data_IF_190209678946
#
_entry.id   IF_190209678946
#
_cell.length_a   1.000
_cell.length_b   1.000
_cell.length_c   1.000
_cell.angle_alpha   90.00
_cell.angle_beta   90.00
_cell.angle_gamma   90.00
#
_symmetry.space_group_name_H-M   'P 1'
#
loop_
_entity.id
_entity.type
_entity.pdbx_description
1 polymer ?
#
# COMPACT_ATOMS: atom_id res chain seq x y z
N UNK A 1 15.45 -65.99 9.06
CA UNK A 1 16.67 -65.46 8.63
C UNK A 1 16.31 -65.22 7.11
N UNK A 2 15.64 -63.61 6.88
CA UNK A 2 15.39 -63.53 5.46
C UNK A 2 16.57 -62.69 5.36
N UNK A 3 17.18 -62.08 4.34
CA UNK A 3 18.02 -61.75 4.11
C UNK A 3 18.47 -60.11 3.59
N UNK A 4 19.00 -59.19 4.30
CA UNK A 4 19.36 -57.92 4.08
C UNK A 4 19.67 -57.47 2.90
N UNK A 5 19.42 -58.10 1.52
CA UNK A 5 20.08 -57.61 0.17
C UNK A 5 18.71 -57.36 -0.73
N UNK A 6 17.77 -57.17 -0.28
CA UNK A 6 16.63 -56.83 -1.72
C UNK A 6 15.99 -55.55 -1.49
N UNK A 7 16.56 -54.64 -0.81
CA UNK A 7 16.20 -53.05 -0.80
C UNK A 7 17.07 -51.95 -1.15
N UNK A 8 17.96 -52.32 -1.86
CA UNK A 8 18.71 -51.34 -3.33
C UNK A 8 18.49 -51.45 -4.27
N UNK A 9 17.29 -51.41 -5.29
CA UNK A 9 17.05 -50.92 -6.51
C UNK A 9 16.03 -50.24 -7.12
N UNK A 10 15.48 -49.04 -6.81
CA UNK A 10 14.94 -48.48 -7.55
C UNK A 10 14.19 -47.18 -6.73
N UNK A 11 14.72 -46.16 -7.28
CA UNK A 11 13.94 -44.72 -7.71
C UNK A 11 15.81 -43.87 -7.80
N UNK A 12 16.21 -43.89 -8.67
CA UNK A 12 16.87 -42.46 -9.49
C UNK A 12 15.91 -42.14 -10.19
N UNK A 13 15.14 -41.18 -9.39
CA UNK A 13 14.09 -40.29 -10.00
C UNK A 13 14.86 -38.58 -10.49
N UNK A 14 15.48 -39.03 -11.52
CA UNK A 14 16.17 -37.63 -12.51
C UNK A 14 15.51 -36.58 -12.03
N UNK A 15 15.88 -35.69 -11.30
CA UNK A 15 15.35 -34.10 -10.87
C UNK A 15 15.79 -33.52 -12.31
N UNK A 16 14.88 -33.76 -13.14
CA UNK A 16 15.22 -32.67 -14.17
C UNK A 16 14.93 -31.23 -13.71
N UNK A 17 16.44 -30.39 -13.58
CA UNK A 17 16.21 -29.18 -13.50
C UNK A 17 15.96 -28.67 -14.55
N UNK A 18 14.22 -28.13 -14.38
CA UNK A 18 13.78 -27.24 -15.84
C UNK A 18 14.45 -26.17 -15.75
N UNK A 19 15.75 -26.43 -16.87
CA UNK A 19 16.60 -25.12 -17.24
C UNK A 19 15.58 -23.89 -17.24
N UNK A 20 15.45 -22.91 -16.27
CA UNK A 20 14.86 -21.65 -16.16
C UNK A 20 15.34 -20.76 -17.74
N UNK A 21 14.51 -21.00 -18.68
CA UNK A 21 14.97 -20.37 -20.08
C UNK A 21 15.51 -18.86 -19.92
N UNK A 22 17.20 -18.81 -19.98
CA UNK A 22 18.35 -17.76 -20.08
C UNK A 22 17.65 -16.70 -21.30
N UNK A 23 16.63 -15.59 -20.75
CA UNK A 23 15.84 -15.04 -21.84
C UNK A 23 17.26 -14.36 -22.37
N UNK A 24 17.67 -14.76 -23.59
CA UNK A 24 18.84 -14.19 -24.37
C UNK A 24 18.07 -12.78 -24.76
N UNK A 25 18.36 -11.09 -24.55
CA UNK A 25 18.33 -10.21 -25.07
C UNK A 25 18.64 -9.80 -26.10
N UNK A 26 18.01 -11.25 -27.29
CA UNK A 26 18.59 -11.23 -28.54
C UNK A 26 17.01 -10.49 -29.74
N UNK A 27 16.27 -10.41 -28.50
CA UNK A 27 14.90 -9.67 -29.67
C UNK A 27 15.08 -8.10 -29.90
N UNK A 28 14.55 -7.10 -30.80
CA UNK A 28 14.79 -5.90 -31.38
C UNK A 28 14.00 -5.24 -30.00
N UNK A 29 14.86 -3.93 -29.83
CA UNK A 29 14.61 -3.19 -29.23
C UNK A 29 13.00 -3.07 -28.22
N UNK A 30 12.72 -3.28 -27.15
CA UNK A 30 11.59 -3.32 -26.89
C UNK A 30 10.86 -1.58 -27.32
N UNK A 31 9.78 -1.70 -27.64
CA UNK A 31 9.10 0.59 -27.79
C UNK A 31 9.23 1.16 -26.58
N UNK A 32 8.75 0.01 -25.49
CA UNK A 32 9.09 0.68 -24.27
C UNK A 32 9.50 0.00 -22.95
N UNK A 33 10.06 0.41 -21.97
CA UNK A 33 10.72 -0.12 -20.37
C UNK A 33 9.81 0.52 -19.74
N UNK A 34 9.06 -0.35 -19.02
CA UNK A 34 8.49 -0.45 -17.69
C UNK A 34 9.36 -0.52 -16.24
N UNK A 35 9.63 0.25 -15.59
CA UNK A 35 10.44 0.26 -14.00
C UNK A 35 9.42 0.37 -12.94
N UNK A 36 9.43 -1.06 -12.76
CA UNK A 36 8.09 -0.91 -11.58
C UNK A 36 7.15 -2.15 -11.98
N UNK A 37 6.56 -3.43 -11.04
CA UNK A 37 5.73 -4.28 -11.96
C UNK A 37 4.63 -4.13 -10.53
N UNK A 38 4.57 -3.24 -10.44
CA UNK A 38 2.96 -2.86 -8.74
C UNK A 38 1.85 -2.52 -10.06
N UNK A 39 0.83 -2.03 -9.54
CA UNK A 39 -0.68 -1.60 -10.08
C UNK A 39 -0.46 -0.84 -11.30
N UNK A 40 0.53 0.13 -11.15
CA UNK A 40 0.44 0.94 -12.33
C UNK A 40 1.48 0.86 -13.53
N UNK A 41 2.70 -0.39 -13.09
CA UNK A 41 3.08 -0.69 -13.80
C UNK A 41 2.69 -1.71 -14.98
N UNK A 42 1.79 -2.63 -13.96
CA UNK A 42 0.98 -3.96 -14.60
C UNK A 42 0.22 -3.36 -15.95
N UNK A 43 -1.06 -1.75 -15.19
CA UNK A 43 -1.54 -1.43 -15.96
C UNK A 43 -0.84 -0.61 -17.44
N UNK A 44 -0.02 -0.27 -17.42
CA UNK A 44 1.02 0.22 -18.39
C UNK A 44 1.30 -0.45 -19.80
N UNK A 45 1.87 -1.62 -18.69
CA UNK A 45 2.31 -2.92 -19.69
C UNK A 45 1.15 -3.72 -20.76
N UNK A 46 -0.14 -3.91 -19.80
CA UNK A 46 -1.42 -4.47 -20.47
C UNK A 46 -1.83 -3.89 -21.46
N UNK A 47 -2.07 -2.26 -20.97
CA UNK A 47 -3.14 -1.57 -21.65
C UNK A 47 -1.71 -1.11 -23.35
N UNK A 48 -0.82 -1.04 -23.29
CA UNK A 48 -0.06 -1.22 -24.55
C UNK A 48 0.26 -2.18 -25.27
N UNK A 49 0.53 -3.43 -24.64
CA UNK A 49 0.26 -4.59 -24.94
C UNK A 49 -1.27 -4.98 -25.57
N UNK A 50 -2.00 -4.80 -25.17
CA UNK A 50 -2.60 -4.56 -26.16
C UNK A 50 -3.04 -3.80 -27.43
N UNK A 51 -2.31 -2.91 -27.32
CA UNK A 51 -1.90 -1.95 -28.44
C UNK A 51 -0.76 -2.64 -29.96
N UNK A 52 -0.64 -3.87 -29.53
CA UNK A 52 0.20 -4.02 -30.19
C UNK A 52 1.76 -4.09 -30.19
N UNK A 53 2.05 -2.99 -29.07
CA UNK A 53 3.77 -2.60 -28.60
C UNK A 53 4.03 -3.47 -27.86
N UNK A 54 5.68 -3.95 -28.04
CA UNK A 54 6.37 -4.37 -27.45
C UNK A 54 6.98 -3.61 -26.33
N UNK A 55 6.57 -4.40 -25.11
CA UNK A 55 7.12 -4.01 -24.11
C UNK A 55 7.70 -4.91 -23.02
N UNK A 56 8.61 -4.07 -22.46
CA UNK A 56 9.81 -5.08 -21.38
C UNK A 56 9.27 -4.08 -19.71
N UNK A 57 8.44 -4.55 -18.73
CA UNK A 57 8.60 -4.88 -17.49
C UNK A 57 9.42 -5.27 -16.62
N UNK A 58 9.80 -3.83 -15.53
CA UNK A 58 11.17 -4.61 -14.74
C UNK A 58 10.61 -4.15 -13.44
N UNK A 59 10.45 -5.46 -12.35
CA UNK A 59 10.91 -5.30 -10.76
C UNK A 59 12.00 -5.94 -10.27
N UNK A 60 12.18 -5.18 -9.28
CA UNK A 60 13.41 -5.38 -8.74
C UNK A 60 12.78 -6.61 -7.14
N UNK A 61 11.94 -6.68 -7.20
CA UNK A 61 11.49 -7.29 -5.81
C UNK A 61 10.98 -8.67 -6.81
N UNK A 62 11.29 -10.03 -6.21
CA UNK A 62 10.99 -10.99 -6.71
C UNK A 62 9.27 -11.70 -6.99
N UNK A 63 8.63 -10.82 -6.90
CA UNK A 63 7.27 -10.34 -7.33
C UNK A 63 6.30 -9.45 -7.66
N UNK A 64 5.97 -9.65 -8.57
CA UNK A 64 4.95 -8.56 -9.00
C UNK A 64 3.65 -8.02 -7.75
N UNK A 65 3.32 -6.58 -7.84
CA UNK A 65 1.85 -6.34 -7.27
C UNK A 65 2.31 -4.86 -6.07
N UNK A 66 3.90 -4.70 -6.03
CA UNK A 66 4.28 -4.04 -5.32
C UNK A 66 3.78 -4.00 -3.79
N UNK A 67 3.02 -2.62 -3.61
CA UNK A 67 2.49 -2.45 -2.44
C UNK A 67 0.85 -3.02 -2.05
N UNK A 68 0.75 -4.10 -2.93
CA UNK A 68 -0.78 -4.48 -3.02
C UNK A 68 -0.35 -6.30 -3.41
N UNK A 69 -0.37 -6.97 -2.34
CA UNK A 69 0.12 -8.38 -2.01
C UNK A 69 -0.29 -9.14 -1.11
N UNK A 70 -0.85 -10.28 -1.38
CA UNK A 70 -1.29 -11.26 -0.31
C UNK A 70 -0.76 -12.65 -0.46
N UNK A 71 0.02 -12.45 0.69
CA UNK A 71 0.76 -13.70 1.56
C UNK A 71 -0.62 -14.99 1.98
N UNK A 72 0.45 -16.17 1.66
CA UNK A 72 -0.23 -17.36 2.75
C UNK A 72 -0.12 -18.48 3.33
N UNK A 73 1.51 -17.72 3.07
CA UNK A 73 2.02 -18.55 4.15
C UNK A 73 2.47 -18.27 6.03
N UNK A 74 2.41 -16.94 5.78
CA UNK A 74 2.39 -16.56 7.17
C UNK A 74 1.63 -16.54 8.10
N UNK A 75 0.43 -16.65 7.51
CA UNK A 75 -1.16 -17.02 8.61
C UNK A 75 -1.37 -18.62 8.35
N UNK A 76 -1.33 -19.26 7.25
CA UNK A 76 -2.10 -20.30 6.68
C UNK A 76 -3.25 -19.71 5.88
N UNK A 77 -3.33 -18.69 5.85
CA UNK A 77 -4.98 -17.89 5.29
C UNK A 77 -4.48 -16.44 4.44
N UNK A 78 -5.45 -15.84 3.51
CA UNK A 78 -5.30 -14.94 3.03
C UNK A 78 -4.80 -13.78 3.78
N UNK A 79 -3.85 -12.89 3.58
CA UNK A 79 -3.18 -11.95 4.56
C UNK A 79 -2.53 -10.94 3.61
N UNK A 80 -3.24 -9.72 3.15
CA UNK A 80 -2.62 -8.92 2.23
C UNK A 80 -1.43 -8.05 3.35
N UNK A 81 -0.30 -7.87 2.75
CA UNK A 81 0.95 -6.75 3.35
C UNK A 81 0.75 -5.68 3.11
N UNK A 82 -0.15 -5.48 2.37
CA UNK A 82 -0.11 -3.85 2.04
C UNK A 82 -1.48 -3.61 1.77
N UNK A 83 -1.99 -2.73 0.73
CA UNK A 83 -3.62 -2.56 0.21
C UNK A 83 -4.42 -3.87 0.25
N UNK A 84 -5.52 -3.29 1.48
CA UNK A 84 -6.54 -4.16 1.72
C UNK A 84 -7.84 -4.26 1.61
N UNK A 85 -8.20 -2.42 1.60
CA UNK A 85 -9.45 -1.95 1.36
C UNK A 85 -9.60 -1.59 -0.62
N UNK A 86 -11.18 -2.28 -0.55
CA UNK A 86 -11.09 -1.88 -2.13
C UNK A 86 -11.96 -0.38 -2.02
N UNK A 87 -11.08 0.67 -1.99
CA UNK A 87 -11.87 1.97 -1.87
C UNK A 87 -12.70 2.20 -3.12
N UNK A 88 -13.60 3.25 -2.82
CA UNK A 88 -14.78 3.51 -3.61
C UNK A 88 -15.12 2.65 -4.74
N UNK A 89 -15.91 1.01 -3.88
CA UNK A 89 -16.10 -0.04 -4.00
C UNK A 89 -17.05 -0.20 -5.38
N UNK A 90 -17.65 1.01 -5.86
CA UNK A 90 -18.77 0.73 -6.63
C UNK A 90 -18.17 1.34 -7.74
N UNK A 91 -17.05 2.35 -8.04
CA UNK A 91 -16.48 2.77 -8.63
C UNK A 91 -14.83 2.22 -9.58
N UNK A 92 -14.59 1.61 -8.46
CA UNK A 92 -13.22 0.53 -8.43
C UNK A 92 -13.05 -0.02 -9.49
N UNK A 93 -12.30 -0.22 -10.42
CA UNK A 93 -12.21 -0.64 -11.94
C UNK A 93 -12.39 -2.51 -11.46
N UNK A 94 -11.15 -2.34 -10.67
CA UNK A 94 -10.30 -3.66 -9.84
C UNK A 94 -11.21 -4.46 -9.10
N UNK A 95 -12.51 -4.15 -8.37
CA UNK A 95 -13.56 -4.19 -7.57
C UNK A 95 -14.76 -4.99 -8.52
N UNK A 96 -14.82 -4.18 -9.77
CA UNK A 96 -15.75 -4.31 -10.57
C UNK A 96 -15.39 -5.24 -11.53
N UNK A 97 -14.34 -6.34 -12.03
CA UNK A 97 -13.58 -7.02 -12.34
C UNK A 97 -13.81 -8.50 -11.65
N UNK A 98 -13.18 -8.30 -10.05
CA UNK A 98 -13.73 -8.99 -9.03
C UNK A 98 -15.22 -9.88 -8.97
N UNK A 99 -15.61 -8.76 -9.08
CA UNK A 99 -17.36 -9.28 -8.53
C UNK A 99 -17.92 -9.83 -9.96
N UNK A 100 -16.90 -9.98 -10.82
CA UNK A 100 -17.39 -10.79 -12.17
C UNK A 100 -17.00 -12.11 -12.13
N UNK A 101 -16.28 -12.41 -11.43
CA UNK A 101 -15.32 -13.22 -11.19
C UNK A 101 -15.72 -14.00 -9.95
N UNK A 102 -16.82 -14.80 -9.49
CA UNK A 102 -17.57 -14.99 -8.34
C UNK A 102 -17.03 -16.51 -8.03
N UNK A 103 -17.00 -17.46 -8.60
CA UNK A 103 -16.36 -18.58 -8.56
C UNK A 103 -14.91 -18.20 -8.11
N UNK A 104 -14.54 -17.19 -7.65
CA UNK A 104 -13.00 -16.98 -7.05
C UNK A 104 -12.77 -16.01 -6.26
N UNK A 105 -13.12 -15.08 -6.34
CA UNK A 105 -12.90 -13.93 -5.31
C UNK A 105 -14.91 -13.51 -4.98
N UNK A 106 -14.52 -13.93 -3.47
CA UNK A 106 -15.94 -12.97 -2.55
C UNK A 106 -15.62 -11.82 -2.21
N UNK A 107 -16.25 -10.53 -3.08
CA UNK A 107 -16.35 -9.31 -2.88
C UNK A 107 -16.96 -8.64 -2.18
N UNK A 108 -16.95 -8.36 -1.02
CA UNK A 108 -18.08 -7.71 -0.38
C UNK A 108 -18.03 -5.93 0.04
N UNK A 109 -18.74 -5.55 0.28
CA UNK A 109 -19.05 -4.10 1.02
C UNK A 109 -18.64 -4.12 3.03
N UNK A 110 -18.08 -3.74 3.13
CA UNK A 110 -17.59 -3.01 4.39
C UNK A 110 -18.48 -2.81 5.48
N UNK A 111 -18.93 -3.74 6.52
CA UNK A 111 -19.71 -3.76 7.67
C UNK A 111 -19.91 -2.55 8.20
N UNK A 112 -18.93 -1.75 8.28
CA UNK A 112 -18.62 -0.15 9.11
C UNK A 112 -19.14 -0.90 10.83
N UNK A 113 -18.97 -1.72 11.18
CA UNK A 113 -19.06 -1.96 12.43
C UNK A 113 -17.63 -1.55 13.66
N UNK A 114 -18.14 -0.98 14.86
CA UNK A 114 -16.89 -0.71 15.68
C UNK A 114 -17.32 -0.98 17.43
N UNK A 115 -16.74 -1.06 18.14
CA UNK A 115 -16.64 -1.69 19.44
C UNK A 115 -15.86 -0.82 20.06
N UNK A 116 -15.87 0.32 20.59
CA UNK A 116 -15.07 1.72 21.89
C UNK A 116 -14.96 1.06 23.14
N UNK A 117 -13.48 1.29 23.26
CA UNK A 117 -13.21 0.78 24.77
C UNK A 117 -12.43 2.42 25.48
N UNK A 118 -12.97 2.64 26.96
CA UNK A 118 -12.29 3.30 27.86
C UNK A 118 -11.77 2.56 28.48
N UNK A 119 -10.84 1.92 28.77
CA UNK A 119 -10.03 0.90 29.64
C UNK A 119 -10.77 -0.19 29.25
N UNK A 120 -10.96 -1.29 30.06
CA UNK A 120 -12.40 -2.08 30.23
C UNK A 120 -13.35 -2.20 30.06
N UNK A 121 -13.57 -0.97 29.67
CA UNK A 121 -15.37 -0.72 29.74
C UNK A 121 -15.68 -0.35 28.08
N UNK A 122 -16.63 -0.76 27.60
CA UNK A 122 -17.53 -0.62 26.16
C UNK A 122 -17.94 0.37 26.52
N UNK A 123 -17.72 1.72 25.02
CA UNK A 123 -18.54 2.87 25.00
C UNK A 123 -19.39 3.11 24.08
N UNK A 124 -20.50 4.08 23.87
CA UNK A 124 -20.98 4.26 22.66
C UNK A 124 -20.19 5.49 22.01
N UNK A 125 -19.18 6.00 22.51
CA UNK A 125 -18.33 6.63 21.77
C UNK A 125 -18.87 8.00 21.03
N UNK A 126 -19.74 8.43 21.80
CA UNK A 126 -19.99 10.16 21.39
C UNK A 126 -19.51 10.70 21.20
N UNK A 127 -18.57 10.83 22.23
CA UNK A 127 -17.84 12.46 21.97
C UNK A 127 -16.40 11.78 20.95
N UNK A 128 -16.42 10.95 20.95
CA UNK A 128 -15.27 10.41 19.90
C UNK A 128 -15.37 10.65 18.37
N UNK A 129 -17.12 10.45 17.90
CA UNK A 129 -17.69 10.37 16.98
C UNK A 129 -17.83 11.98 16.58
N UNK A 130 -18.19 12.62 17.90
CA UNK A 130 -18.22 14.35 17.81
C UNK A 130 -17.17 15.14 17.54
N UNK A 131 -15.80 14.40 17.76
CA UNK A 131 -14.47 15.15 17.59
C UNK A 131 -13.60 15.14 15.66
N UNK A 132 -14.12 13.62 15.68
CA UNK A 132 -13.48 12.69 14.52
C UNK A 132 -14.36 13.32 13.53
N UNK A 133 -15.80 13.64 13.49
CA UNK A 133 -16.59 14.51 12.43
C UNK A 133 -15.64 16.11 12.44
N UNK A 134 -15.44 17.30 13.58
CA UNK A 134 -15.01 18.07 13.90
C UNK A 134 -13.15 17.94 12.82
N UNK A 135 -12.86 17.10 13.16
CA UNK A 135 -11.49 17.41 12.37
C UNK A 135 -11.41 16.79 11.33
N UNK A 136 -12.75 15.58 10.70
CA UNK A 136 -12.83 15.56 9.30
C UNK A 136 -13.26 16.74 8.32
N UNK A 137 -14.28 17.82 9.07
CA UNK A 137 -14.54 19.13 8.05
C UNK A 137 -13.42 19.75 7.95
N UNK A 138 -12.50 19.96 8.96
CA UNK A 138 -11.66 20.85 9.35
C UNK A 138 -10.62 20.63 7.69
N UNK A 139 -10.24 19.00 8.07
CA UNK A 139 -9.64 18.60 6.53
C UNK A 139 -9.98 18.88 5.41
N UNK A 140 -11.62 18.58 5.48
CA UNK A 140 -12.31 18.97 3.78
C UNK A 140 -12.71 20.46 3.84
N UNK A 141 -12.49 21.18 4.58
CA UNK A 141 -13.31 22.68 4.36
C UNK A 141 -11.69 23.24 4.11
N UNK A 142 -10.61 23.39 4.75
CA UNK A 142 -9.56 23.98 4.87
C UNK A 142 -8.93 24.00 3.28
N UNK A 143 -8.57 25.43 3.13
CA UNK A 143 -8.06 25.70 1.36
C UNK A 143 -6.51 25.50 1.61
N UNK A 144 -6.21 26.14 2.55
CA UNK A 144 -4.83 26.50 2.90
C UNK A 144 -3.89 25.51 2.97
N UNK A 145 -2.35 25.67 2.56
CA UNK A 145 -1.21 24.81 2.21
C UNK A 145 -0.13 24.84 3.50
N UNK A 146 -1.05 24.60 4.61
CA UNK A 146 -0.35 24.99 6.14
C UNK A 146 -0.90 23.21 6.74
N UNK A 147 0.41 22.99 7.81
CA UNK A 147 0.37 21.80 8.58
C UNK A 147 -1.22 22.34 9.29
N UNK A 148 -1.99 20.61 9.54
CA UNK A 148 -3.26 21.17 9.95
C UNK A 148 -3.77 21.29 11.19
N UNK A 149 -2.75 21.18 12.15
CA UNK A 149 -2.70 21.34 13.24
C UNK A 149 -2.51 22.97 14.03
N UNK A 150 -2.05 24.08 13.01
CA UNK A 150 -2.70 25.46 12.86
C UNK A 150 -3.79 25.39 12.83
N UNK A 151 -4.98 24.34 12.54
CA UNK A 151 -6.51 25.02 12.38
C UNK A 151 -6.95 24.30 13.69
N UNK A 152 -6.32 23.39 14.21
CA UNK A 152 -6.82 23.10 15.21
C UNK A 152 -7.02 23.99 16.43
N UNK A 153 -8.38 23.81 17.17
CA UNK A 153 -8.73 25.01 17.92
C UNK A 153 -8.42 24.24 19.51
N UNK A 154 -7.74 25.03 20.51
CA UNK A 154 -7.20 24.41 21.86
C UNK A 154 -8.20 24.15 22.59
N UNK A 155 -9.25 24.14 22.64
CA UNK A 155 -10.20 23.33 23.63
C UNK A 155 -11.14 22.12 22.81
N UNK A 156 -10.35 22.05 21.58
CA UNK A 156 -10.10 20.40 21.16
C UNK A 156 -8.92 19.37 21.67
N UNK A 157 -8.00 19.60 21.92
CA UNK A 157 -6.57 19.06 22.55
C UNK A 157 -6.94 18.84 23.94
N UNK A 158 -7.75 19.97 24.73
CA UNK A 158 -8.74 19.15 26.74
C UNK A 158 -9.45 18.23 26.24
N UNK A 159 -10.10 17.97 25.07
CA UNK A 159 -11.09 16.31 25.05
C UNK A 159 -10.42 15.42 24.96
N UNK A 160 -10.53 14.29 26.06
CA UNK A 160 -10.07 13.30 26.48
C UNK A 160 -9.78 11.75 25.66
N UNK A 161 -10.72 12.19 24.06
CA UNK A 161 -10.53 11.37 22.74
C UNK A 161 -9.46 12.16 21.82
N UNK A 162 -9.13 13.07 21.95
CA UNK A 162 -8.65 13.84 21.04
C UNK A 162 -7.11 13.30 20.50
N UNK A 163 -6.46 11.83 20.87
CA UNK A 163 -5.81 11.27 20.60
C UNK A 163 -5.95 10.20 20.03
N UNK A 164 -7.31 9.53 20.52
CA UNK A 164 -8.20 8.82 19.30
C UNK A 164 -8.46 9.21 18.22
N UNK A 165 -9.35 10.40 18.17
CA UNK A 165 -9.96 11.15 17.11
C UNK A 165 -8.44 11.48 16.03
N UNK A 166 -7.91 12.12 16.64
CA UNK A 166 -6.43 12.24 15.37
C UNK A 166 -5.80 11.41 14.88
N UNK A 167 -5.49 9.79 15.83
CA UNK A 167 -5.43 8.60 15.57
C UNK A 167 -5.96 7.76 14.21
N UNK A 168 -7.33 7.90 14.55
CA UNK A 168 -8.22 7.13 13.26
C UNK A 168 -8.05 8.30 12.17
N UNK A 169 -7.96 9.68 12.22
CA UNK A 169 -8.48 11.13 11.11
C UNK A 169 -7.26 11.07 10.16
N UNK A 170 -5.96 10.64 10.88
CA UNK A 170 -4.81 11.31 10.33
C UNK A 170 -3.50 9.64 10.40
N UNK A 171 -3.25 9.20 11.16
CA UNK A 171 -2.22 8.49 11.13
C UNK A 171 -3.11 7.31 10.27
N UNK A 172 -3.73 6.71 10.65
CA UNK A 172 -4.64 5.52 10.08
C UNK A 172 -5.23 5.88 8.53
N UNK A 173 -5.62 7.12 8.39
CA UNK A 173 -6.26 7.07 6.92
C UNK A 173 -5.42 7.62 6.15
N UNK A 174 -4.49 8.47 6.78
CA UNK A 174 -3.07 9.29 5.45
C UNK A 174 -1.55 9.12 5.88
N UNK A 175 -1.36 7.84 6.81
CA UNK A 175 0.16 7.51 7.35
C UNK A 175 0.69 8.68 7.77
N UNK A 176 0.24 9.84 7.96
CA UNK A 176 0.91 10.95 8.59
C UNK A 176 0.10 11.38 10.26
N UNK A 177 1.08 12.13 10.74
CA UNK A 177 0.52 13.00 11.58
C UNK A 177 0.00 13.98 11.46
N UNK A 178 -1.15 14.93 12.16
CA UNK A 178 -1.89 15.99 11.96
C UNK A 178 -0.93 17.44 11.34
N UNK A 179 0.22 17.19 12.12
CA UNK A 179 1.04 18.75 11.99
C UNK A 179 1.86 18.39 10.57
N UNK A 180 1.88 16.67 10.50
CA UNK A 180 2.58 16.66 9.12
C UNK A 180 1.85 16.37 7.50
N UNK A 181 0.14 16.74 7.86
CA UNK A 181 -0.45 16.84 6.85
C UNK A 181 -1.44 18.27 6.46
N UNK A 182 -1.11 18.51 5.22
CA UNK A 182 -1.98 19.11 4.62
C UNK A 182 -3.34 19.04 4.04
N UNK A 183 -4.57 19.91 4.45
CA UNK A 183 -5.76 20.22 3.76
C UNK A 183 -6.14 20.31 2.63
N UNK A 184 -4.93 21.25 1.86
CA UNK A 184 -4.78 21.11 0.58
C UNK A 184 -4.41 19.85 -0.59
N UNK A 185 -3.56 18.98 0.31
CA UNK A 185 -3.69 17.83 -0.37
C UNK A 185 -5.29 17.49 0.10
N UNK A 186 -5.47 16.99 1.17
CA UNK A 186 -6.75 16.15 1.56
C UNK A 186 -8.30 16.99 0.63
N UNK A 187 -8.41 17.93 0.56
CA UNK A 187 -9.03 18.21 -0.49
C UNK A 187 -8.81 17.79 -1.93
N UNK A 188 -7.96 17.93 -2.41
CA UNK A 188 -7.58 17.07 -4.18
C UNK A 188 -8.04 16.10 -4.24
N UNK A 189 -7.46 15.02 -2.62
CA UNK A 189 -8.01 13.83 -2.50
C UNK A 189 -9.32 13.33 -2.57
N UNK A 190 -10.29 14.19 -2.24
CA UNK A 190 -11.50 14.30 -1.68
C UNK A 190 -12.68 14.62 -2.92
N UNK A 191 -11.70 15.77 -4.03
CA UNK A 191 -12.69 16.35 -4.83
C UNK A 191 -12.31 15.41 -6.07
N UNK A 192 -11.44 14.52 -6.12
CA UNK A 192 -11.06 13.37 -6.90
C UNK A 192 -11.94 12.49 -6.73
N UNK A 193 -12.39 12.16 -5.21
CA UNK A 193 -13.36 10.84 -4.90
C UNK A 193 -14.59 11.35 -5.59
N UNK A 194 -14.98 12.80 -6.26
CA UNK A 194 -15.96 13.53 -6.43
C UNK A 194 -17.22 13.00 -7.49
N UNK A 195 -16.85 11.78 -7.27
CA UNK A 195 -17.79 10.80 -8.46
C UNK A 195 -18.42 10.27 -6.97
N UNK A 196 -18.66 10.83 -5.93
CA UNK A 196 -18.97 10.44 -4.48
C UNK A 196 -18.29 9.09 -4.10
N UNK A 197 -17.67 10.21 -2.58
CA UNK A 197 -17.84 8.67 -1.38
C UNK A 197 -19.04 7.89 -1.46
N UNK A 198 -20.05 7.60 -2.49
CA UNK A 198 -21.35 7.36 -2.16
C UNK A 198 -20.81 5.63 -2.68
N UNK A 199 -19.80 4.87 -2.83
CA UNK A 199 -19.68 3.40 -2.91
C UNK A 199 -19.25 2.85 -1.47
N UNK A 200 -18.82 3.79 -0.61
CA UNK A 200 -17.72 3.45 0.76
C UNK A 200 -16.94 2.43 0.42
N UNK A 201 -16.31 1.54 1.05
CA UNK A 201 -15.18 0.61 0.93
C UNK A 201 -15.91 -0.65 1.12
N UNK A 202 -14.33 -2.22 0.73
CA UNK A 202 -14.74 -3.07 0.79
C UNK A 202 -13.74 -4.12 1.03
N UNK A 203 -13.91 -5.51 0.93
CA UNK A 203 -12.61 -6.26 0.74
C UNK A 203 -12.83 -7.33 -0.05
N UNK A 204 -11.95 -8.11 0.30
CA UNK A 204 -11.62 -9.52 -0.99
C UNK A 204 -11.53 -10.56 0.14
N UNK A 205 -12.04 -11.93 0.03
CA UNK A 205 -11.59 -12.56 0.99
C UNK A 205 -10.45 -13.48 0.46
N UNK A 206 -9.95 -13.63 -0.31
CA UNK A 206 -9.09 -14.30 -0.96
C UNK A 206 -7.77 -12.94 -1.08
N UNK A 207 -7.77 -11.95 -0.33
CA UNK A 207 -7.04 -11.11 -0.69
C UNK A 207 -7.10 -10.37 -1.59
N UNK A 208 -6.91 -8.64 -1.76
CA UNK A 208 -6.65 -7.19 -2.89
C UNK A 208 -5.34 -8.09 -3.53
N UNK A 209 -4.27 -8.69 -3.13
CA UNK A 209 -3.17 -8.71 -3.65
C UNK A 209 -3.09 -10.03 -5.19
N UNK A 210 -4.06 -10.60 -4.29
CA UNK A 210 -4.18 -12.13 -5.12
C UNK A 210 -5.32 -11.53 -6.36
N UNK A 211 -6.44 -10.98 -5.86
CA UNK A 211 -7.23 -10.21 -6.95
C UNK A 211 -6.46 -9.21 -7.99
N UNK A 212 -5.68 -8.42 -7.51
CA UNK A 212 -4.64 -7.62 -8.54
C UNK A 212 -3.74 -8.27 -9.36
N UNK A 213 -3.11 -9.75 -9.42
CA UNK A 213 -2.57 -10.37 -9.59
C UNK A 213 -3.59 -11.74 -10.46
N UNK A 214 -5.03 -12.07 -10.18
CA UNK A 214 -5.70 -12.48 -11.09
C UNK A 214 -6.18 -11.42 -12.31
N UNK A 215 -6.35 -10.11 -12.41
CA UNK A 215 -6.41 -8.86 -13.46
C UNK A 215 -5.62 -8.32 -14.09
N UNK A 216 -4.33 -9.04 -13.30
CA UNK A 216 -3.11 -8.69 -14.54
C UNK A 216 -2.22 -9.79 -14.64
N UNK A 217 -3.13 -11.50 -14.83
CA UNK A 217 -2.01 -12.66 -14.50
C UNK A 217 -1.42 -12.67 -15.94
N UNK A 218 -1.72 -12.05 -16.89
CA UNK A 218 -1.15 -12.80 -18.65
C UNK A 218 0.09 -10.89 -18.86
N UNK A 219 0.21 -10.21 -17.36
CA UNK A 219 1.36 -9.27 -17.80
C UNK A 219 2.63 -9.97 -17.22
N UNK A 220 3.66 -10.15 -18.55
CA UNK A 220 5.11 -10.53 -17.95
C UNK A 220 5.74 -9.45 -17.15
N UNK A 221 6.27 -9.65 -16.27
CA UNK A 221 7.19 -9.18 -15.68
C UNK A 221 8.73 -9.56 -15.01
N UNK A 222 9.53 -9.11 -15.89
CA UNK A 222 11.09 -9.46 -15.36
C UNK A 222 11.41 -8.90 -13.80
N UNK A 223 10.99 -10.12 -12.58
CA UNK A 223 11.49 -10.21 -11.41
C UNK A 223 13.03 -9.87 -11.05
N UNK A 224 13.01 -9.44 -9.89
CA UNK A 224 14.86 -9.61 -9.71
C UNK A 224 15.43 -8.59 -10.59
N UNK A 225 15.13 -7.48 -11.30
CA UNK A 225 15.48 -6.64 -11.99
C UNK A 225 15.75 -5.68 -11.45
N UNK A 226 17.05 -4.56 -10.93
CA UNK A 226 17.22 -3.80 -10.45
C UNK A 226 17.85 -2.80 -11.57
N UNK A 227 16.97 -1.76 -11.71
CA UNK A 227 17.27 -0.49 -12.67
C UNK A 227 18.52 0.14 -11.93
N UNK A 228 19.29 0.75 -12.08
CA UNK A 228 20.42 1.47 -11.63
C UNK A 228 20.72 2.70 -12.38
N UNK A 229 20.31 2.81 -13.24
CA UNK A 229 20.27 4.11 -14.37
C UNK A 229 18.95 4.54 -15.16
N UNK A 230 18.93 5.62 -15.74
CA UNK A 230 18.10 5.25 -16.88
C UNK A 230 18.83 6.88 -17.79
N UNK A 231 19.63 6.21 -18.88
CA UNK A 231 20.28 7.44 -20.10
C UNK A 231 19.00 7.61 -21.27
N UNK A 232 18.80 8.71 -21.52
CA UNK A 232 17.70 9.53 -22.38
C UNK A 232 18.40 10.75 -23.50
N UNK A 233 19.76 11.08 -22.89
CA UNK A 233 20.22 11.80 -24.61
C UNK A 233 20.25 11.52 -25.47
N UNK A 234 20.50 10.25 -26.07
CA UNK A 234 19.99 9.62 -27.26
C UNK A 234 18.77 9.67 -28.16
N UNK A 235 18.44 8.95 -29.34
CA UNK A 235 16.99 8.31 -30.05
C UNK A 235 16.10 8.03 -29.45
N UNK A 236 16.26 7.55 -28.05
CA UNK A 236 15.47 6.58 -27.26
C UNK A 236 16.17 6.62 -25.96
N UNK A 237 16.41 5.67 -25.38
CA UNK A 237 16.05 5.12 -23.70
C UNK A 237 17.13 4.05 -23.51
N UNK A 238 18.46 4.32 -22.52
CA UNK A 238 19.32 3.03 -21.81
C UNK A 238 18.42 2.95 -20.87
N UNK A 239 18.30 1.94 -20.48
CA UNK A 239 18.31 1.18 -18.96
C UNK A 239 19.10 0.16 -18.40
N UNK A 240 19.58 0.84 -17.70
CA UNK A 240 20.82 -0.25 -17.10
C UNK A 240 20.53 -0.90 -15.98
N UNK A 241 20.42 -2.42 -16.02
CA UNK A 241 20.33 -3.04 -14.73
C UNK A 241 21.30 -3.65 -14.46
N UNK A 242 20.90 -4.44 -13.32
CA UNK A 242 21.85 -5.69 -12.62
C UNK A 242 22.18 -6.84 -13.75
N UNK A 243 21.11 -7.17 -15.02
CA UNK A 243 21.20 -8.15 -15.85
C UNK A 243 21.61 -7.95 -17.38
N UNK A 244 21.80 -6.03 -17.27
CA UNK A 244 22.51 -6.00 -18.34
C UNK A 244 21.63 -4.51 -19.14
N UNK A 245 21.69 -4.18 -20.43
CA UNK A 245 21.52 -2.78 -20.62
C UNK A 245 19.92 -2.89 -21.76
N UNK A 246 18.93 -2.40 -21.75
CA UNK A 246 17.74 -2.48 -22.33
C UNK A 246 17.89 -1.08 -22.66
N UNK A 247 17.69 -1.18 -24.81
CA UNK A 247 17.32 -0.13 -25.22
C UNK A 247 15.88 0.10 -25.29
N UNK A 248 15.11 0.96 -25.58
CA UNK A 248 13.57 1.27 -25.75
C UNK A 248 13.70 2.89 -26.39
N UNK A 249 11.99 2.99 -27.29
CA UNK A 249 11.91 4.32 -27.42
C UNK A 249 11.45 5.02 -26.30
N UNK A 250 10.84 4.92 -25.16
CA UNK A 250 10.48 5.60 -24.24
C UNK A 250 10.46 4.94 -23.19
N UNK A 251 11.00 5.47 -21.64
CA UNK A 251 10.54 5.03 -20.34
C UNK A 251 9.41 5.41 -19.49
N UNK A 252 8.41 4.29 -18.59
CA UNK A 252 7.99 4.97 -17.79
C UNK A 252 8.68 4.27 -16.49
N UNK A 253 8.46 5.52 -15.65
CA UNK A 253 8.60 5.07 -14.11
C UNK A 253 7.41 4.90 -13.35
N UNK A 254 7.33 3.73 -12.57
CA UNK A 254 6.27 3.59 -11.79
C UNK A 254 6.52 3.45 -10.62
N UNK A 255 7.94 3.85 -9.80
CA UNK A 255 8.23 3.53 -8.67
C UNK A 255 7.94 4.25 -7.51
N UNK A 256 7.20 4.02 -6.07
CA UNK A 256 7.50 5.26 -5.63
C UNK A 256 7.99 6.35 -5.70
N UNK A 257 7.42 7.32 -4.63
CA UNK A 257 8.44 8.49 -4.18
C UNK A 257 9.47 8.61 -3.72
N UNK A 258 9.19 7.94 -2.77
CA UNK A 258 10.27 7.56 -1.55
C UNK A 258 11.25 6.78 -2.04
N UNK A 259 11.29 5.88 -3.06
CA UNK A 259 12.49 4.89 -3.84
C UNK A 259 13.11 5.81 -4.88
N UNK A 260 12.21 6.52 -5.39
CA UNK A 260 12.40 7.70 -6.37
C UNK A 260 13.90 9.06 -5.96
N UNK A 261 13.05 9.39 -4.79
CA UNK A 261 13.80 10.04 -3.72
C UNK A 261 15.26 9.57 -3.37
N UNK A 262 15.37 8.08 -2.86
CA UNK A 262 16.45 7.69 -2.57
C UNK A 262 17.91 7.92 -4.06
N UNK A 263 17.98 8.20 -4.74
CA UNK A 263 18.74 8.39 -5.36
C UNK A 263 19.66 6.93 -6.44
N UNK A 264 18.87 5.81 -5.78
CA UNK A 264 19.17 4.98 -6.37
C UNK A 264 19.15 4.42 -8.03
N UNK A 265 18.19 4.99 -8.52
CA UNK A 265 18.36 5.12 -9.70
C UNK A 265 19.06 6.54 -10.21
N UNK A 266 19.85 6.33 -11.04
CA UNK A 266 20.64 7.66 -11.60
C UNK A 266 20.00 8.17 -12.86
N UNK A 267 19.84 9.50 -13.29
CA UNK A 267 19.26 9.89 -14.28
C UNK A 267 20.27 10.09 -15.23
N UNK A 268 20.42 10.08 -16.98
CA UNK A 268 21.58 10.91 -17.52
C UNK A 268 21.06 11.05 -18.74
N UNK A 269 21.08 12.59 -19.05
CA UNK A 269 21.25 13.77 -17.86
C UNK A 269 20.27 13.87 -16.76
N UNK A 270 20.80 14.55 -15.83
CA UNK A 270 19.87 14.70 -14.80
C UNK A 270 18.56 15.06 -14.89
N UNK A 271 17.21 15.36 -14.16
CA UNK A 271 16.19 15.14 -14.76
C UNK A 271 15.91 16.46 -14.03
N UNK A 272 15.08 17.80 -15.09
CA UNK A 272 14.75 18.93 -14.72
C UNK A 272 14.65 19.30 -13.19
N UNK A 273 15.26 20.13 -12.45
CA UNK A 273 14.95 20.11 -10.97
C UNK A 273 13.56 20.26 -10.49
N UNK A 274 12.52 20.90 -11.03
CA UNK A 274 11.05 20.80 -10.54
C UNK A 274 10.74 19.38 -10.35
N UNK A 275 11.16 18.27 -11.59
CA UNK A 275 10.86 16.77 -11.49
C UNK A 275 11.07 16.09 -9.66
N UNK A 276 12.55 16.44 -9.35
CA UNK A 276 13.11 16.26 -8.21
C UNK A 276 12.29 16.89 -6.93
N UNK A 277 12.01 18.34 -6.82
CA UNK A 277 11.38 19.37 -6.11
C UNK A 277 10.01 18.25 -5.91
N UNK A 278 8.88 18.04 -7.39
CA UNK A 278 8.09 17.32 -7.16
C UNK A 278 8.12 15.94 -6.34
N UNK A 279 9.02 15.43 -6.91
CA UNK A 279 9.00 13.82 -5.87
C UNK A 279 9.40 14.11 -4.25
N UNK A 280 10.26 15.22 -3.40
CA UNK A 280 10.16 15.51 -2.48
C UNK A 280 9.20 15.97 -1.70
N UNK A 281 8.04 16.53 -2.47
CA UNK A 281 7.44 17.17 -1.71
C UNK A 281 6.38 15.93 -1.45
N UNK A 282 5.98 14.82 -2.04
CA UNK A 282 5.31 13.65 -2.29
C UNK A 282 6.02 12.38 -1.60
N UNK A 283 6.47 12.85 -0.39
CA UNK A 283 7.33 10.90 0.47
C UNK A 283 5.83 10.37 0.87
N UNK A 284 6.60 8.68 0.44
CA UNK A 284 5.71 7.74 1.72
C UNK A 284 5.61 8.36 2.78
N UNK A 285 3.94 7.94 2.97
CA UNK A 285 4.04 8.24 4.70
C UNK A 285 4.52 6.74 5.54
N UNK A 286 4.19 6.62 7.02
CA UNK A 286 5.05 5.50 7.16
C UNK A 286 3.12 5.31 7.64
N UNK A 287 3.46 3.26 7.32
CA UNK A 287 2.53 3.10 8.06
C UNK A 287 2.60 1.00 7.50
N UNK A 288 1.97 0.69 8.47
CA UNK A 288 2.49 -0.75 8.34
C UNK A 288 1.19 -1.31 9.37
N UNK A 289 0.84 -2.74 9.18
CA UNK A 289 0.06 -3.80 9.84
C UNK A 289 0.60 -4.50 11.06
N UNK A 290 0.45 -4.64 12.05
CA UNK A 290 0.68 -5.54 12.98
C UNK A 290 -0.49 -6.56 12.92
N UNK A 291 -0.42 -7.78 12.31
CA UNK A 291 -1.49 -8.50 12.70
C UNK A 291 -1.07 -9.91 13.80
N UNK A 292 -2.35 -10.19 14.56
CA UNK A 292 -2.37 -11.49 14.94
C UNK A 292 -3.24 -12.00 14.58
N UNK A 293 -2.90 -13.81 15.23
CA UNK A 293 -3.65 -14.60 14.65
C UNK A 293 -3.97 -14.78 15.93
N UNK A 294 -5.59 -14.60 16.40
CA UNK A 294 -6.30 -15.41 17.63
C UNK A 294 -7.30 -16.60 17.63
N UNK A 295 -7.13 -17.28 18.67
CA UNK A 295 -8.00 -18.38 18.71
C UNK A 295 -9.52 -17.97 18.31
N UNK A 296 -10.53 -18.85 17.89
CA UNK A 296 -12.03 -18.48 18.03
C UNK A 296 -12.29 -18.51 18.86
N UNK A 297 -11.90 -19.02 20.39
CA UNK A 297 -12.66 -18.61 21.36
C UNK A 297 -12.34 -17.00 21.98
N UNK A 298 -11.69 -16.49 21.18
CA UNK A 298 -11.93 -15.31 21.89
C UNK A 298 -12.82 -14.33 20.76
N UNK A 299 -13.46 -14.44 19.59
CA UNK A 299 -14.19 -13.61 18.97
C UNK A 299 -15.35 -14.20 19.73
N UNK A 300 -15.52 -15.42 20.07
CA UNK A 300 -16.47 -16.10 20.60
C UNK A 300 -17.31 -15.44 22.13
N UNK A 301 -16.39 -15.18 23.28
CA UNK A 301 -16.48 -14.60 23.99
C UNK A 301 -16.60 -13.23 24.24
N UNK A 302 -15.81 -12.19 23.43
CA UNK A 302 -15.91 -11.26 23.28
C UNK A 302 -17.00 -10.58 22.17
N UNK A 303 -17.80 -11.53 21.65
CA UNK A 303 -18.61 -11.22 20.73
C UNK A 303 -18.18 -10.54 19.25
N UNK A 304 -16.80 -10.95 18.79
CA UNK A 304 -16.55 -10.15 17.95
C UNK A 304 -16.76 -10.81 16.71
N UNK A 305 -17.33 -9.79 15.79
CA UNK A 305 -18.06 -10.27 14.35
C UNK A 305 -17.06 -9.70 13.35
N UNK A 306 -16.88 -11.01 12.66
CA UNK A 306 -16.04 -10.25 11.34
C UNK A 306 -16.06 -9.16 10.67
N UNK A 307 -14.67 -8.94 10.45
CA UNK A 307 -14.58 -7.45 9.82
C UNK A 307 -14.86 -6.40 11.01
N UNK A 308 -15.06 -6.13 12.34
CA UNK A 308 -15.38 -5.56 13.22
C UNK A 308 -13.89 -4.78 13.62
N UNK A 309 -14.40 -3.10 13.46
CA UNK A 309 -13.51 -2.47 14.24
C UNK A 309 -13.25 -2.47 15.88
N UNK A 310 -11.60 -1.81 15.93
CA UNK A 310 -11.81 -2.26 17.62
C UNK A 310 -11.27 -0.68 17.67
N UNK A 311 -11.39 0.21 18.53
CA UNK A 311 -11.16 1.14 19.14
C UNK A 311 -11.05 1.51 20.51
N UNK A 312 -9.94 1.10 20.79
CA UNK A 312 -8.91 1.46 22.37
C UNK A 312 -9.18 3.08 22.19
N UNK A 313 -9.31 3.89 23.61
CA UNK A 313 -9.05 4.88 24.01
C UNK A 313 -7.47 5.06 24.37
N UNK A 314 -6.71 6.18 23.57
CA UNK A 314 -5.64 6.58 23.24
C UNK A 314 -5.22 7.89 24.45
N UNK A 315 -4.55 7.54 25.01
CA UNK A 315 -4.13 8.64 26.22
C UNK A 315 -3.19 9.30 26.06
N UNK A 316 -2.04 9.57 25.22
CA UNK A 316 -1.36 10.60 24.17
C UNK A 316 -2.21 11.99 24.09
N UNK A 317 -0.93 12.75 24.90
CA UNK A 317 -1.29 14.23 24.94
C UNK A 317 -1.15 15.05 24.05
N UNK A 318 -1.97 16.46 23.42
CA UNK A 318 -1.53 17.16 22.41
C UNK A 318 -1.42 16.92 21.35
N UNK A 319 -0.66 17.36 20.36
CA UNK A 319 -0.32 17.06 18.97
C UNK A 319 1.33 16.29 18.88
N UNK A 320 1.34 15.02 19.68
CA UNK A 320 2.18 14.64 19.82
C UNK A 320 1.86 13.13 18.92
N UNK A 321 2.83 11.99 18.44
CA UNK A 321 1.86 11.52 17.33
C UNK A 321 1.54 10.17 18.30
N UNK A 322 0.13 9.91 18.20
CA UNK A 322 -0.92 9.38 19.15
C UNK A 322 -0.10 7.48 18.92
N UNK A 323 0.06 7.24 20.21
CA UNK A 323 0.58 6.09 20.56
C UNK A 323 -0.80 4.63 20.32
N UNK A 324 -0.99 4.58 19.49
CA UNK A 324 -2.17 3.62 19.15
C UNK A 324 -2.12 3.64 17.53
N UNK A 325 -3.46 2.63 17.39
CA UNK A 325 -3.59 1.86 15.97
C UNK A 325 -5.35 2.07 15.58
N UNK A 326 -5.24 1.64 14.22
CA UNK A 326 -6.72 1.37 13.94
C UNK A 326 -6.88 0.25 13.69
N UNK A 327 -8.03 -0.68 14.09
CA UNK A 327 -8.25 -2.15 13.87
C UNK A 327 -9.92 -2.57 13.30
N UNK A 328 -8.92 -3.57 12.51
CA UNK A 328 -10.33 -4.61 11.73
C UNK A 328 -9.88 -5.76 12.53
N UNK A 329 -11.28 -5.77 13.07
CA UNK A 329 -10.68 -7.75 14.08
C UNK A 329 -11.30 -9.00 13.00
N UNK A 330 -10.68 -10.38 12.91
CA UNK A 330 -11.27 -11.32 12.71
C UNK A 330 -11.59 -11.17 10.66
N UNK A 331 -10.69 -10.36 10.20
CA UNK A 331 -10.85 -10.28 9.04
C UNK A 331 -11.44 -11.33 8.19
N UNK A 332 -12.20 -10.97 7.35
CA UNK A 332 -12.63 -11.83 6.93
C UNK A 332 -13.21 -13.23 7.54
N UNK A 333 -13.74 -13.38 8.76
CA UNK A 333 -13.94 -14.68 9.48
C UNK A 333 -12.35 -15.71 9.62
N UNK A 334 -11.39 -15.00 9.17
CA UNK A 334 -9.86 -15.61 9.68
C UNK A 334 -9.18 -15.88 10.32
N UNK A 335 -10.22 -15.14 11.77
CA UNK A 335 -9.29 -15.36 12.67
C UNK A 335 -7.67 -14.46 13.26
N UNK A 336 -7.50 -13.72 11.91
CA UNK A 336 -6.70 -12.77 11.33
C UNK A 336 -7.12 -11.80 12.21
N UNK A 337 -6.80 -10.66 12.96
CA UNK A 337 -6.97 -9.20 13.34
C UNK A 337 -5.78 -8.26 13.23
N UNK A 338 -6.42 -7.36 12.08
CA UNK A 338 -5.38 -5.97 11.65
C UNK A 338 -5.19 -5.01 12.65
N UNK A 339 -4.09 -4.60 12.90
CA UNK A 339 -3.73 -3.19 14.21
C UNK A 339 -2.67 -2.33 13.21
N UNK A 340 -3.28 -1.36 12.83
CA UNK A 340 -3.12 -0.68 11.55
C UNK A 340 -2.36 0.46 12.28
N UNK A 341 -0.83 0.71 12.30
CA UNK A 341 0.05 1.95 13.28
C UNK A 341 0.41 2.68 11.77
N UNK A 342 0.10 3.99 11.90
CA UNK A 342 0.65 4.99 11.10
C UNK A 342 1.56 6.18 12.28
N UNK A 343 1.71 7.34 10.81
CA UNK A 343 2.86 7.94 11.33
C UNK A 343 4.22 8.43 11.93
N UNK A 344 4.29 8.74 12.65
CA UNK A 344 5.72 8.76 13.27
C UNK A 344 6.16 7.46 14.16
N UNK A 345 4.62 7.61 15.20
CA UNK A 345 4.68 5.92 15.62
C UNK A 345 4.77 4.65 15.37
N UNK A 346 4.29 4.59 13.89
CA UNK A 346 4.65 3.79 12.84
C UNK A 346 6.38 3.37 12.71
N UNK A 347 6.66 4.51 12.36
CA UNK A 347 8.23 4.94 12.16
C UNK A 347 9.08 4.13 12.87
N UNK A 348 9.03 4.73 14.58
CA UNK A 348 9.54 4.36 15.47
C UNK A 348 9.34 3.01 16.01
N UNK A 349 8.33 2.24 15.68
CA UNK A 349 8.05 0.69 16.21
C UNK A 349 8.39 -0.01 14.97
N UNK A 350 8.41 0.45 13.62
CA UNK A 350 9.52 -0.14 12.52
C UNK A 350 10.68 -0.12 12.75
N UNK A 351 11.08 1.12 13.73
CA UNK A 351 12.84 0.91 14.22
C UNK A 351 13.64 -0.28 15.27
N UNK A 352 12.28 -0.32 16.09
CA UNK A 352 12.22 -0.87 17.19
C UNK A 352 12.14 -2.67 16.73
N UNK A 353 11.44 -2.99 15.86
CA UNK A 353 11.20 -4.29 15.27
C UNK A 353 10.08 -4.62 15.13
N UNK A 354 9.76 -6.12 14.43
CA UNK A 354 8.11 -6.77 14.57
C UNK A 354 7.85 -6.96 15.92
N UNK A 355 8.85 -7.44 16.64
CA UNK A 355 8.43 -8.11 18.06
C UNK A 355 7.62 -6.84 19.05
N UNK A 356 8.69 -5.19 19.37
CA UNK A 356 7.83 -4.36 19.42
C UNK A 356 6.62 -4.43 19.55
N UNK A 357 6.22 -3.93 17.82
CA UNK A 357 4.99 -3.23 17.52
C UNK A 357 3.93 -5.04 17.81
N UNK A 358 4.69 -5.67 17.92
CA UNK A 358 3.38 -7.49 18.41
C UNK A 358 3.41 -7.27 19.80
N UNK A 359 4.27 -7.22 20.88
CA UNK A 359 4.42 -6.45 21.88
C UNK A 359 2.89 -5.20 22.32
N UNK A 360 3.13 -4.16 21.86
CA UNK A 360 2.50 -2.94 21.93
C UNK A 360 0.87 -3.62 21.81
N UNK A 361 0.53 -4.04 20.80
CA UNK A 361 -0.53 -4.27 21.18
C UNK A 361 -1.18 -5.60 21.46
N UNK A 362 -0.31 -6.65 21.54
CA UNK A 362 -0.85 -7.32 22.97
C UNK A 362 -0.76 -6.68 24.22
N UNK A 363 -0.19 -5.91 24.48
CA UNK A 363 -0.15 -4.74 25.83
C UNK A 363 -1.40 -4.07 25.53
N UNK A 364 -1.67 -3.47 25.01
CA UNK A 364 -3.09 -2.69 24.57
C UNK A 364 -4.58 -3.84 24.56
N UNK A 365 -4.61 -5.16 24.16
CA UNK A 365 -5.38 -5.99 24.27
C UNK A 365 -5.55 -6.81 25.88
N UNK A 366 -4.41 -6.89 26.36
CA UNK A 366 -4.25 -6.99 28.04
C UNK A 366 -5.04 -5.73 28.62
N UNK A 367 -4.52 -4.51 28.51
CA UNK A 367 -5.67 -3.35 28.89
C UNK A 367 -6.66 -3.53 29.23
N UNK A 368 -7.17 -3.97 27.53
CA UNK A 368 -8.59 -4.08 27.54
C UNK A 368 -9.52 -5.03 27.72
N UNK A 369 -9.06 -6.42 27.39
CA UNK A 369 -9.35 -7.68 28.04
C UNK A 369 -9.12 -8.59 29.28
N UNK A 370 -7.85 -8.15 29.79
CA UNK A 370 -7.81 -8.53 30.93
C UNK A 370 -6.20 -9.07 30.60
N UNK A 371 -5.77 -9.18 32.10
CA UNK A 371 -4.05 -9.83 31.74
C UNK A 371 -3.97 -11.43 31.42
N UNK A 372 -5.17 -12.01 31.20
CA UNK A 372 -5.23 -13.62 30.65
C UNK A 372 -5.41 -13.49 29.05
N UNK A 373 -5.53 -11.92 28.59
CA UNK A 373 -5.63 -12.21 27.15
C UNK A 373 -4.83 -12.86 26.33
N UNK A 374 -3.46 -13.24 26.87
CA UNK A 374 -2.45 -14.09 25.95
C UNK A 374 -3.33 -15.58 25.75
N UNK A 375 -3.83 -15.72 26.69
CA UNK A 375 -4.19 -17.36 25.88
C UNK A 375 -5.27 -17.41 24.45
N UNK A 376 -5.26 -16.55 24.14
CA UNK A 376 -5.89 -16.34 22.99
C UNK A 376 -4.95 -16.23 21.94
N UNK A 377 -3.39 -15.95 22.22
CA UNK A 377 -2.72 -15.17 20.98
C UNK A 377 -2.28 -16.39 20.61
N UNK A 378 -1.58 -16.54 19.11
CA UNK A 378 -1.36 -17.95 18.72
C UNK A 378 -0.14 -17.32 18.13
N UNK A 379 -0.14 -16.30 17.11
CA UNK A 379 1.20 -15.74 16.39
C UNK A 379 0.94 -14.52 15.63
N UNK A 380 2.18 -13.43 15.82
CA UNK A 380 1.70 -12.03 14.70
C UNK A 380 2.42 -11.75 13.95
N UNK A 381 2.48 -10.90 13.29
CA UNK A 381 3.52 -10.43 12.08
C UNK A 381 3.24 -8.73 11.99
N UNK A 382 4.55 -8.42 12.00
CA UNK A 382 4.35 -6.76 11.56
C UNK A 382 4.95 -6.68 10.03
N UNK A 383 4.41 -5.89 9.64
CA UNK A 383 5.00 -5.41 7.99
C UNK A 383 6.23 -4.01 8.06
N UNK A 384 7.31 -4.24 7.49
CA UNK A 384 8.05 -3.16 7.36
C UNK A 384 8.36 -2.35 6.28
N UNK A 385 7.46 -1.92 5.95
CA UNK A 385 7.52 -1.35 4.43
C UNK A 385 8.31 -0.05 4.13
N UNK A 386 8.84 0.71 5.22
CA UNK A 386 9.94 1.94 5.78
C UNK A 386 11.42 1.46 5.17
N UNK A 387 11.33 -0.33 5.84
CA UNK A 387 12.43 -0.92 5.63
C UNK A 387 12.95 -1.57 4.21
N UNK A 388 11.55 -1.70 3.62
CA UNK A 388 11.35 -2.58 1.83
C UNK A 388 12.77 -0.79 1.12
N UNK A 389 13.78 -1.96 1.12
CA UNK A 389 14.86 -0.98 -0.04
C UNK A 389 14.22 -0.47 -1.55
N UNK A 390 12.65 -0.96 -1.77
CA UNK A 390 12.02 -0.68 -2.81
C UNK A 390 11.28 -0.11 -3.01
N UNK A 391 10.52 0.39 -1.93
CA UNK A 391 9.39 1.35 -1.99
C UNK A 391 9.40 2.23 -0.64
N UNK A 392 10.32 1.84 0.47
CA UNK A 392 10.50 2.84 1.38
C UNK A 392 9.46 3.26 2.02
N UNK A 393 8.18 3.12 2.43
CA UNK A 393 6.88 3.71 2.80
C UNK A 393 5.51 2.84 2.18
N UNK A 394 4.70 3.90 2.61
CA UNK A 394 3.72 3.44 2.33
C UNK A 394 2.98 4.04 1.25
N UNK A 395 2.04 4.94 0.92
CA UNK A 395 1.41 5.82 0.10
C UNK A 395 2.15 7.36 -0.11
N UNK A 396 2.16 8.20 -1.13
CA UNK A 396 2.48 9.73 -1.09
C UNK A 396 1.63 10.11 -0.66
N UNK A 397 2.08 11.50 0.02
CA UNK A 397 1.35 12.59 0.99
C UNK A 397 1.99 13.75 0.34
N UNK A 398 1.04 14.97 0.33
CA UNK A 398 1.98 16.44 -0.08
C UNK A 398 2.72 16.61 1.64
N UNK A 399 3.44 17.12 1.38
CA UNK A 399 4.26 17.91 2.58
C UNK A 399 3.60 19.44 2.48
N UNK A 400 3.08 19.88 3.47
CA UNK A 400 2.28 21.23 3.77
C UNK A 400 3.43 22.13 3.17
N UNK A 401 2.56 23.02 2.36
CA UNK A 401 3.20 24.10 1.60
C UNK A 401 3.85 23.86 0.22
N UNK A 402 3.46 22.55 -0.06
CA UNK A 402 3.75 22.02 -1.06
C UNK A 402 3.02 21.51 -1.83
N UNK A 403 1.94 20.98 -1.44
CA UNK A 403 0.75 20.16 -2.30
C UNK A 403 0.15 20.95 -3.95
N UNK A 404 0.37 22.54 -4.25
CA UNK A 404 0.45 22.64 -5.57
C UNK A 404 1.61 21.75 -6.67
N UNK A 405 2.58 21.05 -6.30
CA UNK A 405 3.52 20.38 -6.97
C UNK A 405 2.98 19.10 -7.38
N UNK A 406 2.02 18.84 -6.83
CA UNK A 406 1.19 17.44 -7.83
C UNK A 406 1.19 17.55 -9.21
N UNK A 407 0.89 18.30 -9.30
CA UNK A 407 0.98 18.15 -11.44
C UNK A 407 2.11 18.29 -11.83
N UNK A 408 3.32 18.23 -10.89
CA UNK A 408 4.93 18.56 -11.73
C UNK A 408 5.22 16.57 -11.37
N UNK A 409 4.53 15.94 -10.68
CA UNK A 409 4.77 14.56 -10.77
C UNK A 409 4.52 13.63 -11.57
N UNK A 410 3.51 14.16 -12.49
CA UNK A 410 2.95 13.47 -14.15
C UNK A 410 3.65 13.64 -14.97
N UNK A 411 4.04 14.79 -14.98
CA UNK A 411 4.80 15.34 -16.70
C UNK A 411 5.75 14.91 -16.88
N UNK A 412 5.33 14.90 -18.36
CA UNK A 412 6.59 14.13 -18.94
C UNK A 412 8.17 14.63 -19.33
N UNK A 413 9.14 14.20 -19.82
CA UNK A 413 10.29 15.06 -19.63
C UNK A 413 10.79 14.02 -20.91
N UNK A 414 11.31 15.18 -22.08
CA UNK A 414 11.37 15.21 -23.03
C UNK A 414 11.25 14.12 -24.50
N UNK A 415 9.59 13.66 -23.89
CA UNK A 415 9.17 13.05 -24.65
C UNK A 415 9.45 11.49 -24.84
N UNK A 416 10.34 11.15 -23.65
CA UNK A 416 10.79 9.88 -23.61
C UNK A 416 11.12 9.28 -22.24
N UNK A 417 10.81 9.86 -20.68
CA UNK A 417 10.87 9.65 -19.67
C UNK A 417 8.85 9.91 -19.32
N UNK A 418 8.09 8.87 -18.85
CA UNK A 418 6.70 8.85 -18.54
C UNK A 418 6.58 8.48 -16.88
N UNK A 419 5.45 8.86 -16.21
CA UNK A 419 5.63 9.04 -14.99
C UNK A 419 4.35 8.73 -14.45
N UNK A 420 4.34 7.23 -13.64
CA UNK A 420 2.75 7.04 -13.64
C UNK A 420 3.37 5.98 -11.84
N UNK A 421 1.92 5.73 -11.28
CA UNK A 421 2.08 5.38 -10.03
C UNK A 421 1.15 6.44 -9.22
N UNK A 422 0.48 5.65 -7.94
CA UNK A 422 -0.36 5.74 -7.22
C UNK A 422 -0.48 7.62 -6.57
N UNK A 423 0.94 8.20 -6.36
CA UNK A 423 1.59 9.40 -6.33
C UNK A 423 0.93 10.47 -7.81
N UNK A 424 0.89 9.73 -8.79
CA UNK A 424 0.49 10.62 -9.81
C UNK A 424 -1.15 10.86 -10.08
N UNK A 425 -1.57 10.10 -9.48
CA UNK A 425 -3.43 9.44 -9.97
C UNK A 425 -4.11 10.64 -8.91
N UNK A 426 -5.23 10.91 -10.08
CA UNK A 426 -6.27 11.60 -9.31
C UNK A 426 -6.75 10.91 -8.09
N UNK A 427 -7.08 9.61 -8.11
CA UNK A 427 -6.91 8.82 -6.68
C UNK A 427 -5.96 8.46 -6.06
N UNK A 428 -4.75 9.35 -5.50
CA UNK A 428 -3.84 9.05 -4.82
C UNK A 428 -4.32 8.67 -3.93
N UNK A 429 -2.80 7.52 -3.67
CA UNK A 429 -2.67 6.89 -2.18
C UNK A 429 -3.45 5.57 -2.58
N UNK A 430 -4.01 4.90 -3.80
CA UNK A 430 -4.90 4.00 -4.16
C UNK A 430 -4.21 2.86 -4.94
N UNK A 431 -4.83 1.66 -5.06
CA UNK A 431 -4.47 0.48 -5.57
C UNK A 431 -5.19 1.00 -7.05
N UNK A 432 -6.37 1.08 -6.59
CA UNK A 432 -7.27 2.06 -8.58
C UNK A 432 -6.85 2.94 -8.69
N UNK A 433 -6.31 3.80 -8.17
CA UNK A 433 -5.82 5.07 -8.72
C UNK A 433 -4.54 4.99 -9.27
N UNK A 434 -3.59 4.08 -8.59
CA UNK A 434 -2.49 3.90 -9.50
C UNK A 434 -2.70 3.04 -10.47
N UNK A 435 -3.50 1.78 -11.13
CA UNK A 435 -3.86 1.29 -12.29
C UNK A 435 -4.62 2.78 -13.34
N UNK A 436 -5.22 3.30 -12.76
CA UNK A 436 -5.52 4.26 -14.04
C UNK A 436 -4.84 5.07 -13.92
N UNK A 437 -3.51 5.46 -13.48
CA UNK A 437 -2.30 6.49 -14.04
C UNK A 437 -1.60 5.64 -14.90
N UNK A 438 -1.48 4.02 -14.87
CA UNK A 438 -0.90 3.38 -16.11
C UNK A 438 -1.62 3.55 -16.88
N UNK A 439 -3.02 3.75 -17.40
CA UNK A 439 -3.58 3.43 -18.48
C UNK A 439 -3.61 4.65 -18.59
N UNK A 440 -3.62 5.90 -18.02
CA UNK A 440 -3.23 7.30 -18.64
C UNK A 440 -2.16 7.48 -19.33
N UNK A 441 -1.08 6.69 -18.78
CA UNK A 441 0.56 7.21 -19.41
C UNK A 441 0.32 6.07 -20.65
N UNK A 442 -0.15 4.64 -20.80
CA UNK A 442 -0.39 3.94 -21.76
C UNK A 442 -0.58 4.90 -23.11
N UNK A 443 -1.54 5.46 -22.69
CA UNK A 443 -2.33 6.44 -23.71
C UNK A 443 -1.18 7.69 -24.28
N UNK A 444 -0.75 7.99 -23.23
CA UNK A 444 0.30 9.17 -23.46
C UNK A 444 1.63 8.70 -24.28
N UNK A 445 2.33 7.44 -23.87
CA UNK A 445 2.77 6.98 -24.44
C UNK A 445 3.15 6.39 -26.04
N UNK A 446 1.60 6.29 -26.42
CA UNK A 446 1.13 5.68 -27.73
C UNK A 446 1.48 6.74 -28.65
N UNK A 447 1.24 8.18 -28.61
CA UNK A 447 1.67 8.85 -29.09
C UNK A 447 2.93 8.51 -29.83
N UNK A 448 3.95 8.64 -29.35
CA UNK A 448 5.86 8.33 -29.29
C UNK A 448 6.30 6.66 -29.56
N UNK A 449 5.65 5.95 -29.85
CA UNK A 449 6.09 4.23 -30.18
C UNK A 449 5.30 4.13 -30.98
#
# INVERSE_FOLDING_TARGET
MISRRRFLKTSLSALAFAAIPKISFSQSNPDVVVIGGGASGLSVTAELMKKGKSVVCLDAMSRKGGRCFTNTSIFGVPYDLGAHWLHNFNFNQIAKYGKKQKDIFDIYKDPDKVMIYDGQKKVKGMKLYGLYSKLGKLKNKTKDDVPLSNKVKEKWLENEWFATAHQIRFPCESGKDIDQYTAADGKLNWESYGEGSQGGDGFVKQGYGALLAHYRQNVPVQLQTTVNEVKWDGNGVKVVTNKGIISAKVCVITISTSAFNSGKIKFTPALPIEKYEAYDAFSCSNYNHVTLQLKDDFYKEYKVKPDMYFTPKIKTEGFKSPEGYCSTMNLHDSKISYFDVGGEFAKDLEKEGSKAGIDFVLQTLRDTFGSDFDKFFVKGHMTTWGKNPFVLGAWASATPGKANLRKNIKTSVADKLFFAGEATAKNYGTVHGADRSGARVAKEVLNFV
#
